data_IF_681008197273
#
_entry.id   IF_681008197273
#
_cell.length_a   1.000
_cell.length_b   1.000
_cell.length_c   1.000
_cell.angle_alpha   90.00
_cell.angle_beta   90.00
_cell.angle_gamma   90.00
#
_symmetry.space_group_name_H-M   'P 1'
#
loop_
_entity.id
_entity.type
_entity.pdbx_description
1 polymer ?
#
# COMPACT_ATOMS: atom_id res chain seq x y z
N UNK A 1 -18.00 5.89 5.74
CA UNK A 1 -16.94 6.72 6.45
C UNK A 1 -16.07 5.95 6.33
N UNK A 2 -14.56 6.36 6.53
CA UNK A 2 -13.32 5.71 6.40
C UNK A 2 -12.62 6.19 7.87
N UNK A 3 -12.09 5.43 8.21
CA UNK A 3 -10.94 4.89 9.32
C UNK A 3 -10.13 5.17 8.82
N UNK A 4 -8.95 5.83 8.90
CA UNK A 4 -7.42 6.47 8.79
C UNK A 4 -7.01 5.71 10.00
N UNK A 5 -5.56 4.81 9.14
CA UNK A 5 -4.56 4.21 10.27
C UNK A 5 -3.35 4.42 9.95
N UNK A 6 -2.48 4.43 11.04
CA UNK A 6 -1.26 5.09 10.57
C UNK A 6 -0.07 3.82 10.91
N UNK A 7 0.58 3.51 9.81
CA UNK A 7 1.57 1.89 9.96
C UNK A 7 3.18 2.80 10.04
N UNK A 8 3.64 2.54 11.05
CA UNK A 8 5.17 3.51 11.31
C UNK A 8 5.56 2.45 12.90
N UNK A 9 6.78 2.73 12.86
CA UNK A 9 7.82 1.97 14.23
C UNK A 9 6.49 1.84 15.32
N UNK A 10 5.84 2.48 15.96
CA UNK A 10 4.99 2.65 17.08
C UNK A 10 3.79 1.86 16.89
N UNK A 11 3.44 1.74 15.35
CA UNK A 11 2.45 0.58 15.38
C UNK A 11 2.10 -0.98 15.96
N UNK A 12 1.61 -1.13 16.45
CA UNK A 12 1.25 -2.27 17.32
C UNK A 12 0.95 -3.10 16.60
N UNK A 13 1.43 -4.95 16.78
CA UNK A 13 0.95 -6.30 15.86
C UNK A 13 -0.29 -6.36 16.00
N UNK A 14 -0.81 -6.07 17.28
CA UNK A 14 -2.18 -6.05 17.42
C UNK A 14 -3.42 -5.55 16.30
N UNK A 15 -2.73 -4.43 16.10
CA UNK A 15 -3.01 -3.06 14.79
C UNK A 15 -2.60 -3.73 13.70
N UNK A 16 -1.99 -3.90 12.82
CA UNK A 16 -1.08 -4.54 12.31
C UNK A 16 -2.12 -5.77 11.44
N UNK A 17 -2.27 -6.77 12.69
CA UNK A 17 -3.17 -7.83 12.48
C UNK A 17 -4.39 -7.88 12.46
N UNK A 18 -5.05 -6.84 12.57
CA UNK A 18 -6.71 -6.42 12.49
C UNK A 18 -6.36 -5.56 11.08
N UNK A 19 -5.57 -4.84 10.36
CA UNK A 19 -5.43 -4.41 9.35
C UNK A 19 -5.12 -5.89 8.09
N UNK A 20 -4.41 -6.28 8.48
CA UNK A 20 -4.22 -7.74 7.40
C UNK A 20 -5.21 -8.11 7.09
N UNK A 21 -6.64 -8.70 8.33
CA UNK A 21 -8.08 -9.38 7.91
C UNK A 21 -8.89 -8.54 7.60
N UNK A 22 -8.83 -6.84 7.66
CA UNK A 22 -9.41 -5.93 6.91
C UNK A 22 -9.07 -6.01 5.13
N UNK A 23 -7.59 -6.07 5.12
CA UNK A 23 -7.37 -6.48 3.78
C UNK A 23 -7.77 -7.93 3.12
N UNK A 24 -7.66 -8.81 4.26
CA UNK A 24 -7.87 -10.63 3.81
C UNK A 24 -9.74 -10.26 3.09
N UNK A 25 -10.56 -9.19 3.89
CA UNK A 25 -11.71 -9.51 3.54
C UNK A 25 -12.16 -8.55 2.29
N UNK A 26 -11.49 -8.06 1.88
CA UNK A 26 -11.33 -7.24 0.50
C UNK A 26 -11.33 -7.82 -0.89
N UNK A 27 -11.34 -7.45 -1.78
CA UNK A 27 -11.33 -7.41 -3.17
C UNK A 27 -10.50 -6.74 -3.78
N UNK A 28 -10.90 -5.08 -3.77
CA UNK A 28 -11.06 -3.83 -3.91
C UNK A 28 -9.95 -2.85 -3.70
N UNK A 29 -9.33 -2.05 -4.14
CA UNK A 29 -8.20 -1.66 -3.43
C UNK A 29 -8.16 -0.08 -4.07
N UNK A 30 -7.58 1.08 -3.44
CA UNK A 30 -6.82 2.25 -3.98
C UNK A 30 -5.84 2.50 -3.81
N UNK A 31 -4.21 2.29 -4.79
CA UNK A 31 -2.93 2.30 -3.95
C UNK A 31 -2.73 3.43 -4.95
N UNK A 32 -1.87 4.37 -3.35
CA UNK A 32 -1.43 5.71 -4.14
C UNK A 32 0.24 5.30 -3.24
N UNK A 33 0.89 6.42 -3.95
CA UNK A 33 2.89 6.59 -3.56
C UNK A 33 2.76 8.13 -3.17
N UNK A 34 3.35 8.96 -2.29
CA UNK A 34 4.11 10.24 -2.15
C UNK A 34 5.96 9.90 -2.06
N UNK A 35 6.10 10.67 -2.85
CA UNK A 35 7.69 10.90 -2.62
C UNK A 35 8.38 12.13 -2.59
N UNK A 36 8.80 12.48 -1.37
CA UNK A 36 9.49 14.17 -0.76
C UNK A 36 10.61 14.15 -2.27
N UNK A 37 10.67 15.53 -2.89
CA UNK A 37 11.49 15.67 -4.05
C UNK A 37 12.87 16.65 -2.74
N UNK A 38 13.15 16.09 -3.09
CA UNK A 38 15.01 16.60 -2.56
C UNK A 38 15.44 17.44 -3.42
N UNK A 39 15.94 19.13 -3.62
CA UNK A 39 16.57 19.28 -4.28
C UNK A 39 18.24 18.74 -4.69
N UNK A 40 18.38 18.75 -5.35
CA UNK A 40 19.77 18.09 -6.33
C UNK A 40 19.33 16.46 -5.81
N UNK A 41 18.32 15.58 -5.01
CA UNK A 41 18.42 14.58 -5.08
C UNK A 41 17.55 13.23 -5.81
N UNK A 42 17.52 12.60 -5.84
CA UNK A 42 16.37 11.60 -6.52
C UNK A 42 14.94 11.59 -5.65
N UNK A 43 13.90 12.32 -6.06
CA UNK A 43 12.89 11.53 -5.16
C UNK A 43 13.11 10.35 -4.52
N UNK A 44 12.83 10.63 -3.08
CA UNK A 44 12.86 9.94 -1.79
C UNK A 44 11.65 9.30 -1.26
N UNK A 45 11.24 7.74 -1.76
CA UNK A 45 9.87 7.54 -1.24
C UNK A 45 9.67 8.02 0.51
N UNK A 46 8.26 8.38 0.34
CA UNK A 46 7.98 8.89 1.77
C UNK A 46 6.99 7.87 2.37
N UNK A 47 5.35 8.17 1.59
CA UNK A 47 4.43 7.26 1.73
C UNK A 47 3.74 6.23 1.23
N UNK A 48 3.21 5.07 1.22
CA UNK A 48 2.08 4.50 0.43
C UNK A 48 0.83 4.85 0.93
N UNK A 49 -0.11 4.83 1.08
CA UNK A 49 -1.44 5.23 1.05
C UNK A 49 -2.31 4.08 0.20
N UNK A 50 -2.82 3.28 1.21
CA UNK A 50 -4.04 2.32 0.74
C UNK A 50 -5.06 2.55 0.90
N UNK A 51 -6.29 2.88 0.33
CA UNK A 51 -7.69 2.54 1.16
C UNK A 51 -7.91 0.79 0.78
N UNK A 52 -9.04 0.62 1.80
CA UNK A 52 -9.11 -0.73 1.56
C UNK A 52 -11.06 -0.25 1.47
N UNK A 53 -11.41 -0.91 0.14
CA UNK A 53 -12.94 -0.80 -0.25
C UNK A 53 -13.40 -2.14 0.23
N UNK A 54 -14.60 -1.83 1.35
CA UNK A 54 -15.49 -2.99 1.80
C UNK A 54 -16.76 -2.61 0.96
N UNK A 55 -17.13 -3.76 0.50
CA UNK A 55 -18.78 -3.23 -0.03
C UNK A 55 -19.81 -3.28 1.56
N UNK A 56 -20.24 -2.50 1.68
CA UNK A 56 -21.46 -2.00 3.15
C UNK A 56 -20.69 -2.42 4.25
N UNK A 57 -19.45 -1.84 4.52
CA UNK A 57 -18.76 -1.22 5.71
C UNK A 57 -18.03 -0.10 5.50
N UNK A 58 -17.25 0.20 7.19
CA UNK A 58 -16.32 1.61 6.54
C UNK A 58 -14.89 0.99 5.58
N UNK A 59 -14.92 1.61 5.09
CA UNK A 59 -13.33 1.48 4.17
C UNK A 59 -12.38 1.82 5.48
N UNK A 60 -11.23 1.66 5.23
CA UNK A 60 -9.63 1.96 5.75
C UNK A 60 -8.94 2.22 4.72
N UNK A 61 -8.72 3.73 5.20
CA UNK A 61 -7.32 4.36 5.09
C UNK A 61 -5.89 4.44 5.36
N UNK A 62 -5.50 3.09 5.55
CA UNK A 62 -3.87 2.61 5.56
C UNK A 62 -3.00 3.73 5.10
N UNK A 63 -1.88 4.51 5.67
CA UNK A 63 -0.73 5.24 5.43
C UNK A 63 0.42 4.84 5.67
N UNK A 64 1.14 4.53 5.25
CA UNK A 64 2.64 3.79 5.11
C UNK A 64 3.51 4.86 5.11
N UNK A 65 3.79 5.13 6.82
CA UNK A 65 5.29 5.98 6.75
C UNK A 65 6.63 5.32 6.56
N UNK A 66 7.14 5.34 5.42
CA UNK A 66 8.09 4.19 4.99
C UNK A 66 9.15 4.62 5.20
N UNK A 67 9.55 5.79 5.69
CA UNK A 67 10.80 6.44 6.69
C UNK A 67 10.61 6.19 8.32
N UNK A 68 9.62 5.49 8.34
CA UNK A 68 9.27 5.41 9.70
C UNK A 68 9.17 3.93 10.50
N UNK A 69 9.45 2.97 8.95
CA UNK A 69 9.20 1.34 9.23
C UNK A 69 10.10 0.61 10.44
N UNK A 70 9.23 -0.47 11.14
CA UNK A 70 10.55 -1.15 11.73
C UNK A 70 11.26 -1.82 11.36
N UNK A 71 12.25 -2.10 11.75
CA UNK A 71 13.81 -2.91 10.86
C UNK A 71 13.21 -4.54 10.76
N UNK A 72 13.60 -4.57 9.40
CA UNK A 72 13.54 -5.72 8.40
C UNK A 72 13.17 -7.24 9.31
N UNK A 73 14.12 -7.42 10.03
CA UNK A 73 14.07 -8.90 10.94
C UNK A 73 13.20 -8.48 11.82
N UNK A 74 12.40 -7.86 12.30
CA UNK A 74 11.14 -7.78 13.48
C UNK A 74 10.13 -8.52 12.72
N UNK A 75 8.94 -9.26 13.61
CA UNK A 75 8.00 -9.64 13.69
C UNK A 75 6.71 -8.53 13.25
N UNK A 76 7.16 -7.20 13.30
CA UNK A 76 6.48 -6.47 13.03
C UNK A 76 6.01 -5.77 11.45
N UNK A 77 7.57 -5.79 11.02
CA UNK A 77 7.87 -5.77 9.60
C UNK A 77 7.53 -7.28 8.72
N UNK A 78 7.61 -8.12 9.33
CA UNK A 78 6.97 -9.38 8.66
C UNK A 78 5.83 -9.15 8.57
N UNK A 79 4.69 -8.71 9.38
CA UNK A 79 3.27 -8.67 9.33
C UNK A 79 3.18 -7.11 8.26
N UNK A 80 3.81 -6.24 8.55
CA UNK A 80 3.46 -5.22 7.25
C UNK A 80 3.74 -6.26 5.57
N UNK A 81 4.97 -6.93 5.73
CA UNK A 81 4.76 -7.42 4.30
C UNK A 81 3.90 -8.53 3.81
N UNK A 82 3.59 -8.78 5.42
CA UNK A 82 2.18 -9.71 4.95
C UNK A 82 0.82 -9.22 4.33
N UNK A 83 0.46 -7.83 4.72
CA UNK A 83 -0.25 -6.77 4.14
C UNK A 83 -0.18 -6.93 2.87
N UNK A 84 0.78 -6.77 2.79
CA UNK A 84 1.35 -5.96 0.84
C UNK A 84 1.15 -7.59 0.08
N UNK A 85 1.18 -9.01 0.62
CA UNK A 85 1.19 -9.77 0.09
C UNK A 85 -0.54 -10.37 -0.37
N UNK A 86 -1.08 -9.80 0.93
CA UNK A 86 -2.37 -10.22 0.40
C UNK A 86 -3.08 -9.12 -0.12
N UNK A 87 -2.28 -7.65 0.17
CA UNK A 87 -2.87 -6.78 -1.11
C UNK A 87 -3.14 -6.95 -2.63
N UNK A 88 -1.61 -7.60 -2.73
CA UNK A 88 -1.25 -8.01 -3.95
C UNK A 88 -1.90 -9.51 -4.84
N UNK A 89 -2.68 -9.57 -3.72
CA UNK A 89 -3.30 -10.70 -4.83
C UNK A 89 -3.91 -10.84 -5.74
N UNK A 90 -3.65 -12.00 -6.96
CA UNK A 90 -4.31 -11.80 -8.55
C UNK A 90 -5.48 -11.32 -8.94
N UNK A 91 -6.22 -12.10 -7.21
CA UNK A 91 -7.73 -11.69 -7.61
C UNK A 91 -8.32 -10.52 -7.21
N UNK A 92 -7.67 -9.76 -6.93
CA UNK A 92 -7.81 -8.68 -6.17
C UNK A 92 -7.82 -7.19 -7.51
N UNK A 93 -8.53 -6.44 -7.09
CA UNK A 93 -8.63 -4.85 -8.18
C UNK A 93 -8.06 -4.03 -7.38
N UNK A 94 -6.73 -3.41 -8.34
CA UNK A 94 -6.35 -2.87 -7.25
C UNK A 94 -6.27 -1.42 -8.59
N UNK A 95 -6.74 -0.11 -8.15
CA UNK A 95 -6.84 1.32 -8.80
C UNK A 95 -6.01 1.80 -8.45
N UNK A 96 -5.04 2.51 -9.14
CA UNK A 96 -4.07 3.17 -8.73
C UNK A 96 -4.02 4.51 -9.68
N UNK A 97 -3.83 5.49 -8.91
CA UNK A 97 -3.65 6.83 -9.89
C UNK A 97 -2.65 7.16 -10.22
N UNK A 98 -2.43 6.53 -12.12
CA UNK A 98 -0.97 6.78 -13.01
C UNK A 98 -0.63 5.26 -12.67
N UNK A 99 0.71 5.14 -12.83
CA UNK A 99 1.69 3.81 -13.44
C UNK A 99 1.81 3.20 -12.10
N UNK A 100 1.67 2.37 -11.89
CA UNK A 100 1.80 1.01 -11.13
C UNK A 100 3.03 1.22 -10.77
N UNK A 101 4.21 1.52 -12.19
CA UNK A 101 5.51 1.55 -11.81
C UNK A 101 6.25 2.51 -10.70
N UNK A 102 5.42 3.81 -9.72
CA UNK A 102 5.78 4.43 -9.27
C UNK A 102 6.64 3.42 -7.82
N UNK A 103 5.76 2.45 -7.74
CA UNK A 103 5.51 1.35 -6.65
C UNK A 103 7.36 0.71 -6.97
N UNK A 104 8.28 1.04 -8.09
CA UNK A 104 9.44 0.81 -8.49
C UNK A 104 10.75 1.03 -7.46
N UNK A 105 10.07 2.32 -6.73
CA UNK A 105 11.05 3.25 -6.23
C UNK A 105 10.62 2.94 -4.52
N UNK A 106 9.95 2.12 -4.35
CA UNK A 106 9.70 1.48 -2.57
C UNK A 106 9.97 -0.06 -2.99
N UNK A 107 10.57 -0.60 -3.95
CA UNK A 107 11.00 -1.60 -4.11
C UNK A 107 12.24 -2.13 -3.55
N UNK A 108 12.86 -1.47 -2.94
CA UNK A 108 14.03 -1.33 -2.03
C UNK A 108 13.79 -1.43 -0.39
N UNK A 109 12.63 -1.04 0.18
CA UNK A 109 11.87 -1.26 1.15
C UNK A 109 11.67 -2.92 1.40
N UNK A 110 12.21 -3.56 0.83
CA UNK A 110 11.57 -5.56 0.72
C UNK A 110 10.05 -6.19 1.35
N UNK A 111 9.34 -4.67 1.31
CA UNK A 111 7.76 -4.94 1.42
C UNK A 111 6.83 -5.86 0.43
N UNK A 112 7.13 -5.84 -0.87
CA UNK A 112 6.74 -6.38 -2.06
C UNK A 112 7.72 -6.38 -2.78
N UNK A 113 7.05 -7.59 -3.68
CA UNK A 113 8.56 -7.39 -4.77
C UNK A 113 7.73 -7.65 -6.40
N UNK A 114 8.61 -7.28 -7.39
CA UNK A 114 7.94 -6.73 -8.74
C UNK A 114 7.18 -7.95 -9.43
N UNK A 115 7.34 -9.14 -8.88
CA UNK A 115 6.51 -10.23 -9.11
C UNK A 115 4.83 -9.80 -8.69
N UNK A 116 5.10 -9.52 -7.70
CA UNK A 116 3.66 -9.70 -6.75
C UNK A 116 2.97 -8.12 -7.44
N UNK A 117 3.93 -6.81 -7.77
CA UNK A 117 2.87 -5.85 -8.25
C UNK A 117 2.67 -6.07 -9.78
N UNK A 118 3.28 -6.93 -10.54
CA UNK A 118 3.42 -6.50 -11.86
C UNK A 118 1.88 -8.39 -12.65
N UNK A 119 1.72 -8.87 -10.93
CA UNK A 119 1.08 -10.35 -11.00
C UNK A 119 -0.19 -10.10 -10.40
N UNK A 120 -0.75 -8.66 -9.65
CA UNK A 120 -1.86 -8.10 -9.68
C UNK A 120 -2.68 -7.73 -10.42
N UNK A 121 -4.19 -7.38 -10.87
CA UNK A 121 -5.02 -6.47 -11.49
C UNK A 121 -4.93 -5.55 -11.25
N UNK A 122 -3.67 -4.72 -11.55
CA UNK A 122 -3.66 -2.94 -11.85
C UNK A 122 -4.34 -2.18 -12.95
N UNK A 123 -5.50 -1.23 -12.10
CA UNK A 123 -6.19 -0.52 -13.16
C UNK A 123 -5.62 0.57 -12.97
N UNK A 124 -5.40 1.59 -13.89
CA UNK A 124 -4.73 3.05 -13.70
C UNK A 124 -5.97 3.78 -14.57
N UNK A 125 -6.15 4.28 -13.09
CA UNK A 125 -7.62 5.04 -12.98
C UNK A 125 -7.30 6.30 -13.69
N UNK A 126 -5.99 7.00 -13.84
CA UNK A 126 -6.13 8.14 -14.75
C UNK A 126 -6.32 8.06 -16.10
N UNK A 127 -6.62 6.86 -16.76
CA UNK A 127 -7.16 6.80 -18.20
C UNK A 127 -8.50 6.96 -18.25
N UNK A 128 -9.40 6.87 -16.97
CA UNK A 128 -10.91 6.72 -17.05
C UNK A 128 -11.35 8.32 -17.39
N UNK A 129 -10.59 9.22 -16.59
CA UNK A 129 -10.65 10.94 -16.39
C UNK A 129 -9.90 11.43 -17.61
N UNK A 130 -9.07 10.92 -17.84
CA UNK A 130 -8.21 11.59 -19.54
C UNK A 130 -8.98 11.58 -20.64
N UNK A 131 -10.41 10.57 -20.74
CA UNK A 131 -11.29 11.04 -21.89
C UNK A 131 -12.93 11.45 -21.30
N UNK A 132 -12.85 12.62 -20.97
CA UNK A 132 -13.92 13.35 -20.78
C UNK A 132 -13.46 14.67 -20.32
#
# INVERSE_FOLDING_TARGET
MSVTCFINYNTSEQTLQHLIEAVKNSTSFTLDTESVCIPYQPNKPALIQLQVIQENLFSYIIVIEVCHLPHENTEKFELIRELFSYLFDPNNDIYVWGSIDELKKFMELHLFSSNQIYGSNNINSQDYFKNY
#
